data_IF_646899377844
#
_entry.id   IF_646899377844
#
_cell.length_a   1.000
_cell.length_b   1.000
_cell.length_c   1.000
_cell.angle_alpha   90.00
_cell.angle_beta   90.00
_cell.angle_gamma   90.00
#
_symmetry.space_group_name_H-M   'P 1'
#
loop_
_entity.id
_entity.type
_entity.pdbx_description
1 polymer ?
#
# COMPACT_ATOMS: atom_id res chain seq x y z
N UNK A 1 10.20 8.84 -11.03
CA UNK A 1 9.45 7.95 -12.04
C UNK A 1 8.43 7.81 -12.06
N UNK A 2 7.23 8.08 -12.27
CA UNK A 2 5.73 7.89 -11.37
C UNK A 2 5.52 6.10 -11.71
N UNK A 3 4.98 6.02 -10.70
CA UNK A 3 4.59 4.49 -10.53
C UNK A 3 3.03 4.61 -11.74
N UNK A 4 2.79 3.52 -12.44
CA UNK A 4 1.30 3.03 -12.91
C UNK A 4 0.51 2.66 -11.87
N UNK A 5 0.17 2.91 -10.82
CA UNK A 5 -0.65 2.42 -9.51
C UNK A 5 -1.64 1.13 -10.13
N UNK A 6 -2.46 1.52 -11.53
CA UNK A 6 -3.27 0.49 -11.98
C UNK A 6 -2.53 -0.70 -13.03
N UNK A 7 -1.41 -0.99 -13.18
CA UNK A 7 -0.71 -1.94 -14.35
C UNK A 7 0.42 -2.43 -13.61
N UNK A 8 1.36 -1.48 -13.15
CA UNK A 8 2.62 -1.46 -12.48
C UNK A 8 3.09 -2.76 -11.75
N UNK A 9 3.94 -3.68 -11.98
CA UNK A 9 4.34 -4.95 -11.15
C UNK A 9 5.02 -4.14 -9.58
N UNK A 10 3.87 -4.44 -8.80
CA UNK A 10 3.95 -4.13 -7.35
C UNK A 10 4.49 -5.06 -6.29
N UNK A 11 5.84 -4.94 -5.87
CA UNK A 11 6.67 -5.37 -5.09
C UNK A 11 6.34 -4.91 -3.84
N UNK A 12 7.24 -5.61 -2.49
CA UNK A 12 7.54 -5.44 -1.48
C UNK A 12 8.51 -3.46 -1.47
N UNK A 13 9.16 -4.12 -1.95
CA UNK A 13 10.19 -3.18 -2.38
C UNK A 13 9.61 -1.47 -2.99
N UNK A 14 8.48 -1.51 -3.82
CA UNK A 14 8.00 -0.53 -4.26
C UNK A 14 7.61 0.80 -3.60
N UNK A 15 8.46 1.47 -3.37
CA UNK A 15 8.48 3.12 -2.62
C UNK A 15 6.94 3.71 -2.50
N UNK A 16 5.94 4.10 -2.31
CA UNK A 16 4.66 4.61 -2.16
C UNK A 16 4.98 6.41 -2.43
N UNK A 17 5.13 7.22 -3.17
CA UNK A 17 5.24 8.23 -3.75
C UNK A 17 4.16 9.59 -3.48
N UNK A 18 4.28 10.26 -3.78
CA UNK A 18 3.17 11.61 -3.58
C UNK A 18 2.33 11.25 -4.36
N UNK A 19 2.23 10.53 -5.49
CA UNK A 19 1.19 10.37 -6.62
C UNK A 19 -0.04 9.09 -5.74
N UNK A 20 0.54 8.00 -4.64
CA UNK A 20 -0.22 7.14 -4.30
C UNK A 20 -1.21 7.02 -4.92
N UNK A 21 -1.88 5.83 -5.20
CA UNK A 21 -3.56 5.18 -5.13
C UNK A 21 -4.08 4.29 -4.98
N UNK A 22 -5.01 3.92 -4.26
CA UNK A 22 -5.56 3.05 -3.41
C UNK A 22 -6.42 2.16 -4.89
N UNK A 23 -5.79 1.72 -6.03
CA UNK A 23 -6.17 1.20 -7.37
C UNK A 23 -6.99 -0.29 -6.93
N UNK A 24 -7.23 -1.18 -7.38
CA UNK A 24 -7.18 -2.54 -7.39
C UNK A 24 -6.47 -3.15 -7.35
N UNK A 25 -5.13 -2.72 -8.73
CA UNK A 25 -3.84 -3.37 -8.39
C UNK A 25 -3.03 -3.11 -7.13
N UNK A 26 -3.18 -2.20 -6.33
CA UNK A 26 -2.76 -1.94 -5.12
C UNK A 26 -3.53 -2.92 -3.97
N UNK A 27 -4.87 -2.45 -4.21
CA UNK A 27 -5.54 -3.65 -3.33
C UNK A 27 -5.67 -4.94 -3.12
N UNK A 28 -4.82 -5.51 -4.83
CA UNK A 28 -4.83 -7.51 -4.72
C UNK A 28 -3.26 -7.58 -3.80
N UNK A 29 -2.45 -6.64 -4.66
CA UNK A 29 -1.22 -7.19 -3.67
C UNK A 29 -1.24 -6.41 -2.37
N UNK A 30 -2.21 -5.84 -1.81
CA UNK A 30 -2.12 -5.43 -0.43
C UNK A 30 -3.04 -7.51 -0.05
N UNK A 31 -4.00 -7.25 -0.58
CA UNK A 31 -4.34 -8.95 -0.20
C UNK A 31 -3.87 -10.22 0.14
N UNK A 32 -2.72 -10.31 -1.25
CA UNK A 32 -1.63 -11.49 -1.42
C UNK A 32 -0.92 -11.25 -0.13
N UNK A 33 -0.82 -10.08 0.14
CA UNK A 33 0.51 -9.68 1.43
C UNK A 33 -0.17 -9.81 2.40
N UNK A 34 -1.57 -9.94 2.89
CA UNK A 34 -2.14 -9.26 4.63
C UNK A 34 -3.33 -10.77 4.48
N UNK A 35 -3.75 -10.97 3.45
CA UNK A 35 -4.76 -11.90 3.26
C UNK A 35 -5.89 -11.49 2.82
N UNK A 36 -7.07 -11.78 2.82
CA UNK A 36 -8.65 -12.06 2.41
C UNK A 36 -9.52 -10.57 3.62
N UNK A 37 -8.94 -10.34 4.44
CA UNK A 37 -9.35 -10.17 5.17
C UNK A 37 -9.07 -8.47 5.58
N UNK A 38 -7.68 -7.90 4.42
CA UNK A 38 -6.88 -6.93 4.39
C UNK A 38 -8.27 -5.50 4.12
N UNK A 39 -8.52 -4.91 4.15
CA UNK A 39 -9.42 -3.60 4.65
C UNK A 39 -8.65 -2.11 4.69
N UNK A 40 -8.48 -1.20 3.75
CA UNK A 40 -8.41 0.11 3.99
C UNK A 40 -9.28 0.84 4.93
N UNK A 41 -8.66 1.39 5.81
CA UNK A 41 -9.76 2.36 6.45
C UNK A 41 -9.04 3.51 6.41
N UNK A 42 -9.85 4.39 7.19
CA UNK A 42 -9.44 6.40 7.28
C UNK A 42 -8.13 6.48 7.30
N UNK A 43 -7.77 5.76 8.50
CA UNK A 43 -6.69 6.43 9.85
C UNK A 43 -5.43 5.35 9.00
N UNK A 44 -5.43 4.27 8.60
CA UNK A 44 -4.77 3.52 7.88
C UNK A 44 -4.24 4.16 6.67
N UNK A 45 -5.56 4.86 5.75
CA UNK A 45 -4.89 5.84 4.76
C UNK A 45 -4.37 7.23 5.05
N UNK A 46 -4.59 7.45 6.14
CA UNK A 46 -3.92 8.86 6.77
C UNK A 46 -2.65 8.81 6.96
N UNK A 47 -2.31 7.51 7.58
CA UNK A 47 -0.84 7.20 8.17
C UNK A 47 -0.10 6.80 6.67
N UNK A 48 -0.31 6.30 5.55
CA UNK A 48 0.13 5.89 4.29
C UNK A 48 0.64 7.13 4.33
N UNK A 49 -0.13 7.88 3.67
CA UNK A 49 0.06 9.76 2.96
C UNK A 49 0.46 10.72 3.94
N UNK A 50 1.23 10.13 4.94
CA UNK A 50 1.68 11.17 6.11
C UNK A 50 3.06 11.54 5.29
N UNK A 51 3.54 11.73 4.33
CA UNK A 51 4.53 12.23 3.60
C UNK A 51 6.24 11.91 4.39
N UNK A 52 5.83 10.86 5.33
CA UNK A 52 7.22 9.41 5.97
C UNK A 52 7.44 8.49 4.88
N UNK A 53 8.68 8.89 4.08
CA UNK A 53 8.97 7.56 3.00
C UNK A 53 8.58 6.00 3.61
N UNK A 54 7.85 5.34 2.59
CA UNK A 54 7.33 4.38 2.85
C UNK A 54 7.76 3.23 1.83
N UNK A 55 7.77 1.77 1.31
CA UNK A 55 7.54 0.33 0.78
C UNK A 55 5.81 0.51 0.86
N UNK A 56 5.56 -0.23 -0.50
CA UNK A 56 4.70 -1.26 0.27
C UNK A 56 4.74 -2.33 1.04
N UNK A 57 6.11 -2.96 1.03
CA UNK A 57 6.18 -4.01 2.22
C UNK A 57 6.32 -3.14 3.71
N UNK A 58 5.91 -1.66 3.86
CA UNK A 58 5.94 -1.36 5.17
C UNK A 58 4.63 -1.08 5.30
N UNK A 59 3.84 -0.68 4.58
CA UNK A 59 2.60 -0.57 4.63
C UNK A 59 2.33 -2.15 4.49
N UNK A 60 2.44 -3.18 4.16
CA UNK A 60 1.96 -4.67 4.80
C UNK A 60 1.86 -5.56 5.87
N UNK A 61 2.98 -4.96 6.57
CA UNK A 61 3.56 -4.61 7.95
C UNK A 61 2.99 -3.86 8.94
N UNK A 62 2.75 -2.39 8.29
CA UNK A 62 1.83 -1.64 9.68
C UNK A 62 0.22 -2.14 9.32
N UNK A 63 0.11 -2.93 8.70
CA UNK A 63 -1.16 -3.53 8.44
C UNK A 63 -1.50 -4.34 9.45
N UNK A 64 -0.39 -5.22 9.43
CA UNK A 64 -0.48 -6.61 10.19
C UNK A 64 0.09 -6.17 11.86
N UNK A 65 0.46 -5.23 11.89
CA UNK A 65 1.09 -4.31 13.39
C UNK A 65 -0.08 -3.65 13.87
N UNK A 66 -1.34 -3.38 13.00
CA UNK A 66 -2.36 -3.01 13.41
C UNK A 66 -3.35 -3.56 13.83
N UNK A 67 -3.46 -4.89 13.78
CA UNK A 67 -4.59 -6.32 14.27
C UNK A 67 -4.15 -6.73 15.02
#
# INVERSE_FOLDING_TARGET
MQIDWHSSSLTRTTVVDKNYKNTQNVRRFMVEQCGEAFRFDRDFMAWIRNDVPKTLGDVADEWTRRR
#
